data_IF_239700970972
#
_entry.id   IF_239700970972
#
_cell.length_a   1.000
_cell.length_b   1.000
_cell.length_c   1.000
_cell.angle_alpha   90.00
_cell.angle_beta   90.00
_cell.angle_gamma   90.00
#
_symmetry.space_group_name_H-M   'P 1'
#
loop_
_entity.id
_entity.type
_entity.pdbx_description
1 polymer ?
#
# COMPACT_ATOMS: atom_id res chain seq x y z
N UNK A 1 25.75 9.23 50.76
CA UNK A 1 25.42 8.81 49.31
C UNK A 1 24.07 9.09 48.94
N UNK A 2 22.79 9.34 49.80
CA UNK A 2 21.57 9.70 49.27
C UNK A 2 21.27 11.10 48.73
N UNK A 3 22.37 11.79 49.78
CA UNK A 3 22.26 13.54 48.88
C UNK A 3 22.68 13.47 47.60
N UNK A 4 23.78 12.62 47.59
CA UNK A 4 24.48 13.27 45.67
C UNK A 4 23.77 12.67 45.03
N UNK A 5 22.91 11.27 44.91
CA UNK A 5 22.02 10.95 44.16
C UNK A 5 21.02 12.12 43.51
N UNK A 6 20.37 12.58 44.59
CA UNK A 6 19.23 13.70 44.54
C UNK A 6 20.08 14.99 43.38
N UNK A 7 21.48 15.26 43.74
CA UNK A 7 21.53 16.59 43.46
C UNK A 7 22.11 16.48 41.80
N UNK A 8 21.98 15.14 41.62
CA UNK A 8 22.70 14.64 40.19
C UNK A 8 21.33 14.44 39.42
N UNK A 9 20.26 13.97 39.76
CA UNK A 9 19.10 13.89 38.96
C UNK A 9 18.78 15.10 38.80
N UNK A 10 18.41 15.94 39.91
CA UNK A 10 17.98 17.71 39.57
C UNK A 10 18.85 18.24 38.52
N UNK A 11 20.13 17.93 38.19
CA UNK A 11 20.70 18.43 37.18
C UNK A 11 20.42 18.27 35.89
N UNK A 12 20.46 16.71 35.96
CA UNK A 12 20.26 15.92 34.71
C UNK A 12 18.79 16.63 34.05
N UNK A 13 17.44 16.69 35.02
CA UNK A 13 16.08 16.93 34.59
C UNK A 13 16.69 18.73 34.36
N UNK A 14 16.96 19.23 34.67
CA UNK A 14 17.52 20.53 34.27
C UNK A 14 18.14 21.66 32.91
N UNK A 15 18.89 20.18 32.74
CA UNK A 15 19.31 20.37 31.41
C UNK A 15 18.70 20.02 30.13
N UNK A 16 18.14 18.89 30.58
CA UNK A 16 17.07 18.78 29.57
C UNK A 16 15.81 20.06 28.98
N UNK A 17 15.40 20.20 30.33
CA UNK A 17 14.70 21.57 30.04
C UNK A 17 15.43 22.81 29.16
N UNK A 18 16.48 22.87 29.17
CA UNK A 18 17.47 23.67 28.30
C UNK A 18 17.78 23.97 27.20
N UNK A 19 17.31 22.65 26.61
CA UNK A 19 17.39 21.98 25.36
C UNK A 19 15.99 22.58 24.25
N UNK A 20 16.70 23.39 23.07
CA UNK A 20 16.33 23.91 22.30
C UNK A 20 15.27 23.76 21.51
N UNK A 21 14.24 23.59 21.69
CA UNK A 21 13.20 22.75 20.55
C UNK A 21 13.48 23.81 19.17
N UNK A 22 14.13 22.70 18.42
CA UNK A 22 14.28 23.49 16.86
C UNK A 22 12.65 23.63 16.18
N UNK A 23 12.23 24.67 16.46
CA UNK A 23 10.91 25.17 15.88
C UNK A 23 11.64 25.54 13.99
N UNK A 24 11.40 24.64 13.65
CA UNK A 24 11.55 25.10 11.85
C UNK A 24 10.73 26.57 11.59
N UNK A 25 10.77 26.93 11.81
CA UNK A 25 10.39 28.29 11.02
C UNK A 25 10.55 27.96 9.36
N UNK A 26 9.44 27.54 8.69
CA UNK A 26 9.29 27.27 7.23
C UNK A 26 9.69 28.18 6.78
N UNK A 27 10.70 27.71 5.22
CA UNK A 27 10.78 28.70 4.29
C UNK A 27 9.63 29.66 3.62
N UNK A 28 9.97 30.83 3.80
CA UNK A 28 8.64 31.97 3.45
C UNK A 28 8.90 33.03 3.71
N UNK A 29 9.33 33.63 2.96
CA UNK A 29 9.91 35.04 2.84
C UNK A 29 8.12 35.92 2.57
N UNK A 30 7.70 36.31 3.28
CA UNK A 30 6.67 37.28 3.40
C UNK A 30 6.61 38.64 2.60
N UNK A 31 6.04 38.58 1.81
CA UNK A 31 6.12 39.71 0.46
C UNK A 31 5.60 41.03 1.50
N UNK A 32 5.73 42.41 0.48
CA UNK A 32 5.44 43.12 0.70
C UNK A 32 4.56 44.00 1.53
N UNK A 33 3.34 43.03 1.95
CA UNK A 33 1.93 42.91 2.40
C UNK A 33 1.81 42.45 3.63
N UNK A 34 2.94 41.12 4.20
CA UNK A 34 3.40 40.48 5.31
C UNK A 34 2.46 39.03 5.23
N UNK A 35 1.95 38.83 4.16
CA UNK A 35 1.50 37.45 3.90
C UNK A 35 2.84 36.74 3.09
N UNK A 36 2.32 35.45 2.55
CA UNK A 36 2.90 34.39 2.23
C UNK A 36 2.24 33.16 1.40
N UNK A 37 2.68 32.60 0.45
CA UNK A 37 2.27 30.67 0.54
C UNK A 37 3.14 29.88 0.93
N UNK A 38 2.23 28.89 1.15
CA UNK A 38 2.67 28.33 2.12
C UNK A 38 3.89 27.26 0.68
N UNK A 39 4.74 26.95 1.40
CA UNK A 39 5.53 25.71 0.19
C UNK A 39 5.15 24.38 0.47
N UNK A 40 5.34 23.87 -1.15
CA UNK A 40 4.52 22.77 -1.38
C UNK A 40 4.48 21.63 -0.36
N UNK A 41 6.20 21.69 0.53
CA UNK A 41 6.23 20.67 1.48
C UNK A 41 5.85 20.79 3.01
N UNK A 42 5.18 22.28 2.91
CA UNK A 42 4.26 22.77 4.23
C UNK A 42 2.93 22.34 3.86
N UNK A 43 2.14 22.27 3.24
CA UNK A 43 0.66 21.94 2.65
C UNK A 43 1.26 20.48 2.98
N UNK A 44 2.10 19.68 2.36
CA UNK A 44 1.99 18.01 2.44
C UNK A 44 2.69 17.73 3.87
N UNK A 45 2.71 18.55 4.80
CA UNK A 45 2.62 18.03 6.33
C UNK A 45 1.53 18.75 7.18
N UNK A 46 0.52 19.33 6.69
CA UNK A 46 -0.72 19.52 6.51
C UNK A 46 -0.63 20.68 7.78
N UNK A 47 0.31 21.71 8.14
CA UNK A 47 1.06 22.79 8.94
C UNK A 47 0.32 23.70 8.31
N UNK A 48 -0.37 24.36 7.02
CA UNK A 48 -1.10 25.43 6.51
C UNK A 48 -1.18 25.30 4.93
N UNK A 49 -2.18 25.55 4.50
CA UNK A 49 -3.18 25.84 3.25
C UNK A 49 -3.24 26.98 2.57
N UNK A 50 -2.56 27.28 1.90
CA UNK A 50 -2.52 28.19 0.94
C UNK A 50 -1.68 29.41 1.08
N UNK A 51 -1.88 30.98 0.71
CA UNK A 51 -1.28 31.87 1.35
C UNK A 51 -2.01 32.59 2.55
N UNK A 52 -1.37 32.84 3.55
CA UNK A 52 -1.86 33.44 4.45
C UNK A 52 -1.03 35.06 5.14
N UNK A 53 -1.74 35.58 6.00
CA UNK A 53 -0.62 36.88 6.17
C UNK A 53 -0.65 37.05 7.75
N UNK A 54 -0.06 37.68 8.17
CA UNK A 54 0.47 37.86 9.48
C UNK A 54 0.63 39.00 9.97
N UNK A 55 -0.65 39.99 9.77
CA UNK A 55 -0.68 40.88 9.85
C UNK A 55 -1.44 41.10 11.74
N UNK A 56 -0.72 40.84 12.45
CA UNK A 56 -0.93 41.40 13.82
C UNK A 56 -0.62 42.64 14.03
N UNK A 57 -1.54 43.61 14.37
CA UNK A 57 -2.52 44.57 14.56
C UNK A 57 -2.16 45.79 14.18
N UNK A 58 -2.10 46.80 13.41
CA UNK A 58 -2.21 48.21 13.33
C UNK A 58 -3.03 48.92 12.01
N UNK A 59 -3.68 49.78 12.17
CA UNK A 59 -4.54 50.81 11.37
C UNK A 59 -3.30 51.35 10.89
N UNK A 60 -3.11 51.81 9.68
CA UNK A 60 -4.61 52.59 8.54
C UNK A 60 -4.12 53.37 7.21
N UNK A 61 -4.50 52.91 6.75
CA UNK A 61 -4.79 54.03 5.31
C UNK A 61 -5.82 53.65 3.71
N UNK A 62 -6.50 54.60 4.02
CA UNK A 62 -7.12 53.94 2.34
C UNK A 62 -6.94 54.94 1.20
N UNK A 63 -6.76 54.57 0.46
CA UNK A 63 -6.86 54.71 -0.81
C UNK A 63 -7.50 54.05 -1.86
N UNK A 64 -8.59 55.19 -2.26
CA UNK A 64 -9.13 54.58 -3.33
C UNK A 64 -8.84 55.02 -4.38
N UNK A 65 -8.59 53.78 -5.16
CA UNK A 65 -8.41 53.93 -7.04
C UNK A 65 -9.39 52.83 -7.68
N UNK A 66 -10.09 53.72 -8.34
CA UNK A 66 -11.06 53.29 -9.03
C UNK A 66 -10.37 52.37 -10.62
N UNK A 67 -10.00 51.38 -10.71
CA UNK A 67 -9.31 51.02 -11.93
C UNK A 67 -10.02 49.91 -12.54
N UNK A 68 -11.05 50.29 -13.80
CA UNK A 68 -11.87 49.47 -14.77
C UNK A 68 -11.93 47.62 -14.61
N UNK A 69 -12.77 47.25 -14.59
CA UNK A 69 -12.89 46.02 -14.54
C UNK A 69 -12.84 45.36 -15.47
N UNK A 70 -12.03 45.06 -16.57
CA UNK A 70 -11.19 44.41 -17.32
C UNK A 70 -11.82 42.99 -16.81
N UNK A 71 -12.72 42.29 -17.21
CA UNK A 71 -13.12 40.50 -16.77
C UNK A 71 -12.54 39.63 -17.75
N UNK A 72 -11.09 39.86 -16.85
CA UNK A 72 -10.21 38.80 -16.93
C UNK A 72 -10.65 37.81 -16.40
N UNK A 73 -11.51 36.54 -17.40
CA UNK A 73 -12.24 35.46 -17.16
C UNK A 73 -10.82 34.82 -16.62
N UNK A 74 -11.00 34.87 -14.84
CA UNK A 74 -9.87 33.83 -14.24
C UNK A 74 -10.54 32.83 -14.19
N UNK A 75 -9.52 31.64 -15.38
CA UNK A 75 -9.39 30.67 -15.67
C UNK A 75 -9.07 29.60 -14.13
N UNK A 76 -10.24 29.32 -13.44
CA UNK A 76 -9.88 28.74 -11.90
C UNK A 76 -8.80 27.34 -12.48
N UNK A 77 -8.10 27.20 -11.33
CA UNK A 77 -7.08 26.18 -11.36
C UNK A 77 -7.77 24.94 -10.62
N UNK A 78 -7.22 23.78 -10.93
CA UNK A 78 -7.78 22.93 -10.36
C UNK A 78 -7.07 22.04 -9.21
N UNK A 79 -7.37 21.85 -8.45
CA UNK A 79 -6.93 21.09 -7.51
C UNK A 79 -7.43 19.86 -6.85
N UNK A 80 -6.34 19.05 -6.48
CA UNK A 80 -7.09 17.58 -5.68
C UNK A 80 -6.41 17.60 -4.39
N UNK A 81 -7.30 17.33 -3.27
CA UNK A 81 -6.69 17.07 -2.02
C UNK A 81 -5.96 15.85 -1.78
N UNK A 82 -6.57 14.95 -2.93
CA UNK A 82 -6.00 13.56 -2.09
C UNK A 82 -5.15 12.76 -3.79
N UNK A 83 -4.36 13.47 -4.47
CA UNK A 83 -3.79 13.25 -5.73
C UNK A 83 -2.87 12.13 -5.47
N UNK A 84 -2.27 11.94 -4.48
CA UNK A 84 -1.53 10.43 -4.51
C UNK A 84 -2.38 9.36 -3.62
N UNK A 85 -1.99 8.34 -4.22
CA UNK A 85 -3.06 7.00 -3.74
C UNK A 85 -2.44 6.58 -2.18
N UNK A 86 -3.53 6.03 -1.99
CA UNK A 86 -3.11 5.62 -0.63
C UNK A 86 -2.42 4.57 -0.42
N UNK A 87 -2.37 3.62 -1.75
CA UNK A 87 -1.47 2.71 -1.48
C UNK A 87 -1.04 2.49 -2.69
N UNK A 88 0.27 1.48 -3.05
CA UNK A 88 0.46 1.62 -4.95
C UNK A 88 -0.35 1.03 -5.70
N UNK A 89 -0.96 -0.49 -5.25
CA UNK A 89 -1.88 -1.06 -5.61
C UNK A 89 -3.29 -0.09 -6.00
N UNK A 90 -3.70 1.09 -5.55
CA UNK A 90 -5.27 1.96 -5.50
C UNK A 90 -4.94 2.19 -7.03
N UNK A 91 -5.92 2.16 -8.17
CA UNK A 91 -6.40 2.57 -9.35
C UNK A 91 -7.05 3.82 -9.21
N UNK A 92 -7.05 5.10 -9.85
CA UNK A 92 -7.23 6.33 -9.84
C UNK A 92 -9.14 5.41 -10.70
N UNK A 93 -10.17 5.96 -10.18
CA UNK A 93 -11.63 5.70 -10.45
C UNK A 93 -11.80 7.02 -11.58
N UNK A 94 -11.84 8.28 -10.51
CA UNK A 94 -12.46 9.49 -10.52
C UNK A 94 -12.24 10.98 -9.98
N UNK A 95 -12.08 11.84 -10.61
CA UNK A 95 -12.38 13.21 -9.55
C UNK A 95 -13.78 13.65 -9.34
N UNK A 96 -14.07 13.91 -8.09
CA UNK A 96 -15.60 14.34 -7.53
C UNK A 96 -15.10 15.32 -7.38
N UNK A 97 -15.60 16.56 -7.76
CA UNK A 97 -15.90 18.28 -7.66
C UNK A 97 -16.44 18.21 -6.21
N UNK A 98 -15.79 18.86 -5.40
CA UNK A 98 -15.93 19.25 -3.78
C UNK A 98 -16.76 20.68 -3.89
N UNK A 99 -15.88 21.53 -3.98
CA UNK A 99 -16.27 22.90 -4.15
C UNK A 99 -15.37 24.24 -5.20
N UNK A 100 -15.44 25.15 -5.10
CA UNK A 100 -14.61 26.37 -5.55
C UNK A 100 -15.12 27.26 -5.36
N UNK A 101 -13.68 28.03 -5.16
CA UNK A 101 -13.57 29.87 -4.97
C UNK A 101 -13.43 30.56 -6.29
N UNK A 102 -13.11 31.69 -5.99
CA UNK A 102 -12.58 32.81 -6.86
C UNK A 102 -11.48 32.23 -7.48
N UNK A 103 -10.69 31.51 -7.24
CA UNK A 103 -9.03 30.54 -8.01
C UNK A 103 -8.80 29.57 -8.16
N UNK A 104 -9.07 28.08 -7.36
CA UNK A 104 -9.69 27.23 -7.15
C UNK A 104 -11.09 26.24 -7.92
N UNK A 105 -10.87 25.09 -8.14
CA UNK A 105 -12.15 24.17 -8.64
C UNK A 105 -11.42 22.88 -7.65
N UNK A 106 -11.93 22.64 -6.38
CA UNK A 106 -11.53 21.71 -5.60
C UNK A 106 -12.17 20.33 -5.85
N UNK A 107 -11.47 18.97 -5.57
CA UNK A 107 -11.71 17.54 -6.45
C UNK A 107 -11.39 16.75 -5.56
N UNK A 108 -11.85 15.63 -5.22
CA UNK A 108 -11.25 14.53 -4.07
C UNK A 108 -11.29 13.44 -5.16
N UNK A 109 -10.34 12.50 -5.08
CA UNK A 109 -10.09 11.76 -6.23
C UNK A 109 -10.68 10.27 -5.38
N UNK A 110 -11.47 9.70 -5.99
CA UNK A 110 -11.90 8.50 -5.70
C UNK A 110 -10.90 7.57 -6.10
N UNK A 111 -10.07 6.60 -5.38
CA UNK A 111 -9.57 5.60 -5.45
C UNK A 111 -10.34 4.10 -5.73
N UNK A 112 -10.06 3.33 -6.26
CA UNK A 112 -10.45 1.75 -6.65
C UNK A 112 -8.97 1.14 -5.44
N UNK A 113 -9.69 0.47 -4.67
CA UNK A 113 -8.17 -0.12 -3.94
C UNK A 113 -8.70 -1.52 -3.44
N UNK A 114 -9.38 -2.11 -4.56
CA UNK A 114 -9.80 -3.19 -4.79
C UNK A 114 -8.53 -4.24 -5.30
N UNK A 115 -7.75 -5.00 -4.63
CA UNK A 115 -7.05 -5.98 -5.12
C UNK A 115 -7.77 -7.00 -6.12
N UNK A 116 -7.04 -6.89 -7.25
CA UNK A 116 -7.54 -7.68 -8.71
C UNK A 116 -6.71 -8.89 -9.39
N UNK A 117 -6.66 -10.07 -9.50
CA UNK A 117 -6.15 -10.76 -10.34
C UNK A 117 -6.01 -10.16 -11.78
N UNK A 118 -5.34 -10.79 -12.33
CA UNK A 118 -5.14 -11.11 -13.88
C UNK A 118 -5.92 -11.09 -14.63
N UNK A 119 -6.86 -12.14 -14.21
CA UNK A 119 -8.30 -12.52 -14.66
C UNK A 119 -9.37 -11.51 -13.91
N UNK A 120 -9.07 -10.54 -13.60
CA UNK A 120 -10.18 -9.67 -12.75
C UNK A 120 -11.06 -10.27 -11.62
N UNK A 121 -10.78 -11.43 -10.97
CA UNK A 121 -11.17 -11.53 -9.74
C UNK A 121 -10.42 -11.18 -8.98
N UNK A 122 -11.57 -10.71 -7.76
CA UNK A 122 -11.48 -9.76 -6.49
C UNK A 122 -10.69 -10.76 -5.93
N UNK A 123 -9.86 -10.69 -5.24
CA UNK A 123 -8.65 -11.44 -3.73
C UNK A 123 -8.33 -10.59 -2.72
N UNK A 124 -8.07 -11.17 -1.79
CA UNK A 124 -7.56 -10.57 -0.52
C UNK A 124 -6.77 -11.46 -0.16
N UNK A 125 -5.34 -10.80 0.54
CA UNK A 125 -4.73 -11.03 1.27
C UNK A 125 -4.57 -11.96 2.63
N UNK A 126 -4.07 -13.12 3.02
CA UNK A 126 -4.50 -13.72 4.28
C UNK A 126 -2.69 -13.63 5.02
N UNK A 127 -3.02 -13.61 6.04
CA UNK A 127 -1.53 -13.09 6.55
C UNK A 127 -1.60 -14.47 7.78
N UNK A 128 -1.75 -15.67 6.70
CA UNK A 128 -1.07 -17.29 7.62
C UNK A 128 0.24 -17.52 7.64
N UNK A 129 0.85 -17.52 7.95
CA UNK A 129 2.11 -18.88 8.67
C UNK A 129 1.86 -20.30 8.20
N UNK A 130 2.73 -20.34 7.37
CA UNK A 130 2.62 -22.50 6.98
C UNK A 130 3.90 -22.52 7.40
N UNK A 131 3.26 -24.12 8.19
CA UNK A 131 4.10 -24.96 9.14
C UNK A 131 4.39 -26.45 8.10
N UNK A 132 5.41 -26.71 7.65
CA UNK A 132 5.44 -28.11 7.09
C UNK A 132 6.37 -28.97 7.69
N UNK A 133 5.60 -30.16 8.47
CA UNK A 133 6.04 -31.35 9.49
C UNK A 133 6.49 -29.69 10.68
N UNK A 134 5.59 -29.44 11.12
CA UNK A 134 5.82 -28.66 12.56
C UNK A 134 6.67 -27.46 12.23
N UNK A 135 7.60 -27.29 11.29
CA UNK A 135 8.81 -25.99 10.81
C UNK A 135 7.98 -25.44 10.03
N UNK A 136 8.38 -24.00 11.00
CA UNK A 136 7.99 -22.89 9.72
C UNK A 136 8.58 -22.44 8.67
N UNK A 137 7.58 -22.60 7.48
CA UNK A 137 8.16 -22.12 6.01
C UNK A 137 8.20 -20.46 6.48
N UNK A 138 9.03 -19.79 5.84
CA UNK A 138 9.02 -18.40 5.54
C UNK A 138 9.04 -18.42 4.15
N UNK A 139 7.64 -17.47 3.72
CA UNK A 139 6.54 -16.98 2.32
C UNK A 139 7.57 -16.11 1.41
N UNK A 140 7.37 -16.66 0.59
CA UNK A 140 7.80 -15.46 -0.49
C UNK A 140 6.75 -14.51 -0.88
N UNK A 141 5.27 -14.74 -0.81
CA UNK A 141 4.20 -14.50 -0.58
C UNK A 141 3.00 -14.84 -0.12
N UNK A 142 2.43 -13.75 0.63
CA UNK A 142 1.00 -14.13 1.63
C UNK A 142 0.24 -15.13 0.41
N UNK A 143 -0.58 -16.06 1.37
CA UNK A 143 -1.68 -16.72 0.88
C UNK A 143 -2.88 -15.70 0.09
N UNK A 144 -3.61 -15.99 -0.69
CA UNK A 144 -4.61 -15.30 -1.04
C UNK A 144 -6.04 -16.06 -0.91
N UNK A 145 -6.83 -15.03 -0.59
CA UNK A 145 -8.58 -15.81 -0.85
C UNK A 145 -9.16 -15.21 -1.95
N UNK A 146 -9.38 -16.12 -2.74
CA UNK A 146 -10.73 -15.91 -3.65
C UNK A 146 -12.12 -16.54 -3.80
N UNK A 147 -12.75 -15.97 -3.27
CA UNK A 147 -14.38 -16.88 -3.23
C UNK A 147 -14.16 -17.54 -1.98
N UNK A 148 -13.64 -17.93 -1.00
CA UNK A 148 -13.12 -18.33 0.20
C UNK A 148 -12.51 -19.32 -0.11
N UNK A 149 -11.93 -19.53 -1.50
CA UNK A 149 -11.30 -20.49 -1.11
C UNK A 149 -9.42 -19.63 -1.04
N UNK A 150 -8.45 -20.46 -0.56
CA UNK A 150 -7.35 -20.52 -0.46
C UNK A 150 -6.21 -20.82 -1.56
N UNK A 151 -5.60 -19.76 -1.98
CA UNK A 151 -4.67 -19.86 -2.87
C UNK A 151 -3.20 -19.54 -2.41
N UNK A 152 -2.08 -20.66 -2.54
CA UNK A 152 -0.69 -20.46 -2.03
C UNK A 152 0.41 -20.20 -3.36
N UNK A 153 1.04 -19.02 -3.42
CA UNK A 153 1.74 -19.17 -4.42
C UNK A 153 2.82 -20.20 -4.89
N UNK A 154 3.45 -20.43 -6.04
CA UNK A 154 3.55 -21.68 -6.30
C UNK A 154 4.65 -21.73 -5.83
N UNK A 155 6.02 -20.67 -5.77
CA UNK A 155 7.30 -20.97 -5.53
C UNK A 155 7.54 -21.57 -3.63
N UNK A 156 6.39 -21.11 -2.90
CA UNK A 156 5.91 -21.51 -1.55
C UNK A 156 5.65 -22.69 -1.53
N UNK A 157 4.55 -23.65 -2.55
CA UNK A 157 4.33 -24.65 -2.22
C UNK A 157 5.47 -25.41 -3.27
N UNK A 158 6.17 -25.16 -3.71
CA UNK A 158 7.54 -25.58 -4.37
C UNK A 158 8.53 -26.09 -3.26
N UNK A 159 8.82 -25.16 -2.18
CA UNK A 159 9.35 -25.25 -1.40
C UNK A 159 8.68 -26.02 -0.21
N UNK A 160 7.40 -26.31 -0.04
CA UNK A 160 7.39 -26.87 1.13
C UNK A 160 6.70 -28.83 0.69
N UNK A 161 6.99 -28.84 -0.76
CA UNK A 161 6.55 -30.11 -0.91
C UNK A 161 8.27 -30.28 -1.85
N UNK A 162 9.20 -29.54 -2.12
CA UNK A 162 10.20 -30.03 -2.66
C UNK A 162 10.21 -30.40 -4.01
N UNK A 163 9.49 -29.41 -4.36
CA UNK A 163 9.46 -29.67 -6.26
C UNK A 163 10.23 -29.15 -6.68
N UNK A 164 10.85 -29.52 -7.52
CA UNK A 164 11.61 -28.52 -9.19
C UNK A 164 10.52 -28.39 -9.87
N UNK A 165 10.90 -26.71 -10.28
CA UNK A 165 10.12 -25.85 -11.15
C UNK A 165 10.84 -25.50 -12.28
N UNK A 166 9.70 -25.51 -12.96
CA UNK A 166 10.53 -25.75 -14.62
C UNK A 166 9.60 -24.36 -15.60
N UNK A 167 9.83 -23.77 -16.73
CA UNK A 167 9.35 -23.26 -17.36
C UNK A 167 9.44 -23.57 -18.87
N UNK A 168 8.57 -23.75 -19.49
CA UNK A 168 8.71 -24.50 -21.05
C UNK A 168 8.75 -23.41 -21.97
N UNK A 169 9.30 -23.45 -23.41
CA UNK A 169 9.17 -22.41 -24.27
C UNK A 169 7.99 -21.83 -24.48
N UNK A 170 7.01 -22.59 -24.56
CA UNK A 170 5.60 -22.10 -24.14
C UNK A 170 5.15 -21.49 -22.85
N UNK A 171 6.46 -21.21 -22.03
CA UNK A 171 6.11 -20.25 -20.84
C UNK A 171 5.39 -21.29 -20.00
N UNK A 172 4.80 -22.69 -20.17
CA UNK A 172 3.83 -23.50 -19.41
C UNK A 172 4.76 -23.71 -17.81
N UNK A 173 4.22 -23.34 -16.76
CA UNK A 173 4.56 -23.97 -15.32
C UNK A 173 4.81 -25.07 -15.34
N UNK A 174 5.84 -26.29 -14.99
CA UNK A 174 5.43 -27.11 -14.33
C UNK A 174 6.53 -27.55 -12.91
N UNK A 175 5.58 -28.12 -12.31
CA UNK A 175 6.37 -28.79 -11.08
C UNK A 175 6.72 -30.29 -11.04
N UNK A 176 7.45 -30.82 -10.61
CA UNK A 176 7.72 -31.91 -10.95
C UNK A 176 8.60 -32.44 -9.44
N UNK A 177 7.84 -33.57 -9.01
CA UNK A 177 8.46 -34.27 -7.75
C UNK A 177 8.65 -35.28 -8.20
N UNK A 178 9.31 -36.85 -7.21
CA UNK A 178 9.89 -37.83 -7.30
C UNK A 178 8.43 -38.24 -8.36
N UNK A 179 7.32 -38.44 -7.82
CA UNK A 179 5.85 -39.27 -8.00
C UNK A 179 5.21 -38.76 -9.45
N UNK A 180 5.42 -37.00 -9.09
CA UNK A 180 3.40 -36.23 -9.95
C UNK A 180 4.67 -35.37 -10.75
N UNK A 181 3.87 -35.11 -11.72
CA UNK A 181 3.86 -33.93 -12.21
C UNK A 181 2.78 -33.00 -12.34
N UNK A 182 3.05 -31.67 -11.36
CA UNK A 182 1.57 -30.70 -12.28
C UNK A 182 2.32 -29.71 -13.12
N UNK A 183 1.63 -29.71 -14.22
CA UNK A 183 1.36 -29.07 -15.11
C UNK A 183 0.32 -27.59 -15.65
N UNK A 184 0.84 -26.51 -15.44
CA UNK A 184 0.21 -25.45 -15.76
C UNK A 184 0.07 -24.13 -16.85
N UNK A 185 -0.82 -23.96 -18.28
CA UNK A 185 -0.90 -23.92 -19.31
C UNK A 185 -0.87 -22.57 -19.15
N UNK A 186 0.23 -21.83 -19.73
CA UNK A 186 0.15 -20.54 -19.63
C UNK A 186 -0.74 -19.65 -20.10
N UNK A 187 -1.35 -20.03 -21.19
CA UNK A 187 -2.81 -18.85 -21.68
C UNK A 187 -3.87 -19.17 -21.00
N UNK A 188 -4.52 -20.62 -21.20
CA UNK A 188 -5.59 -21.14 -20.06
C UNK A 188 -5.46 -21.39 -19.01
N UNK A 189 -4.38 -21.11 -18.35
CA UNK A 189 -3.99 -21.35 -16.69
C UNK A 189 -4.38 -22.97 -16.23
N UNK A 190 -5.26 -23.64 -16.70
CA UNK A 190 -5.47 -24.94 -16.35
C UNK A 190 -4.36 -25.49 -15.59
N UNK A 191 -4.86 -26.30 -14.53
CA UNK A 191 -3.99 -27.33 -13.94
C UNK A 191 -3.90 -28.04 -14.02
N UNK A 192 -3.08 -29.30 -14.72
CA UNK A 192 -2.62 -30.42 -15.06
C UNK A 192 -2.05 -31.58 -14.13
N UNK A 193 -2.49 -32.82 -13.72
CA UNK A 193 -1.64 -33.64 -12.91
C UNK A 193 -1.78 -34.65 -13.42
N UNK A 194 -0.70 -35.47 -13.54
CA UNK A 194 -0.40 -36.25 -14.45
C UNK A 194 -0.57 -36.55 -15.75
N UNK A 195 -0.74 -35.51 -16.36
CA UNK A 195 -1.32 -35.26 -17.61
C UNK A 195 -2.68 -35.12 -17.76
N UNK A 196 -3.38 -35.11 -16.36
CA UNK A 196 -5.23 -35.21 -16.61
C UNK A 196 -5.29 -33.45 -15.96
N UNK A 197 -6.40 -33.04 -16.59
CA UNK A 197 -7.03 -31.96 -16.20
C UNK A 197 -7.44 -31.67 -14.65
N UNK A 198 -7.48 -31.06 -13.54
CA UNK A 198 -7.58 -31.72 -12.11
C UNK A 198 -8.92 -31.01 -12.45
N UNK A 199 -9.88 -30.00 -13.41
CA UNK A 199 -10.96 -29.20 -12.75
C UNK A 199 -10.43 -28.03 -12.03
N UNK A 200 -9.25 -27.57 -12.02
CA UNK A 200 -8.94 -26.32 -11.39
C UNK A 200 -8.51 -25.37 -12.29
N UNK A 201 -7.82 -24.45 -12.08
CA UNK A 201 -7.29 -23.20 -12.90
C UNK A 201 -6.81 -22.60 -11.72
N UNK A 202 -5.23 -22.34 -12.21
CA UNK A 202 -4.48 -21.32 -11.44
C UNK A 202 -4.94 -20.09 -11.68
N UNK A 203 -4.19 -18.82 -10.65
CA UNK A 203 -4.63 -17.60 -10.73
C UNK A 203 -3.51 -17.00 -11.06
N UNK A 204 -3.24 -15.73 -11.71
CA UNK A 204 -2.15 -15.14 -11.93
C UNK A 204 -2.47 -13.41 -10.79
N UNK A 205 -1.14 -12.69 -10.59
CA UNK A 205 -0.92 -11.74 -9.49
C UNK A 205 -0.08 -11.42 -9.74
N UNK A 206 0.11 -10.40 -10.21
CA UNK A 206 1.61 -9.08 -10.54
C UNK A 206 2.67 -10.32 -11.13
N UNK A 207 2.23 -11.37 -12.30
CA UNK A 207 2.85 -12.28 -12.73
C UNK A 207 3.55 -13.43 -12.18
N UNK A 208 2.82 -13.39 -10.99
CA UNK A 208 3.18 -14.55 -10.08
C UNK A 208 1.42 -15.49 -10.47
N UNK A 209 2.00 -16.78 -10.31
CA UNK A 209 0.88 -18.11 -10.77
C UNK A 209 0.66 -18.50 -8.68
N UNK A 210 -0.32 -18.55 -8.84
CA UNK A 210 -1.02 -18.83 -7.11
C UNK A 210 -1.82 -20.22 -7.43
N UNK A 211 -1.78 -21.06 -6.49
CA UNK A 211 -2.32 -22.69 -6.77
C UNK A 211 -3.89 -22.86 -6.02
N UNK A 212 -4.72 -23.56 -5.83
CA UNK A 212 -5.54 -23.72 -4.75
C UNK A 212 -4.93 -24.82 -3.79
N UNK A 213 -4.61 -24.14 -2.75
CA UNK A 213 -3.87 -24.71 -1.38
C UNK A 213 -4.30 -25.96 -1.41
N UNK A 214 -5.75 -26.92 -1.31
CA UNK A 214 -6.67 -27.65 -0.30
C UNK A 214 -5.71 -28.40 -1.58
N UNK A 215 -5.91 -28.22 -2.69
CA UNK A 215 -6.29 -29.45 -4.07
C UNK A 215 -4.92 -29.19 -4.17
N UNK A 216 -2.97 -28.59 -4.10
CA UNK A 216 -2.28 -28.82 -4.31
C UNK A 216 -1.35 -29.50 -3.12
N UNK A 217 -1.61 -29.43 -1.72
CA UNK A 217 -1.86 -29.96 -0.49
C UNK A 217 -1.92 -31.76 -0.86
N UNK A 218 -3.12 -32.28 -1.68
CA UNK A 218 -3.68 -33.31 -2.07
C UNK A 218 -2.70 -33.35 -3.51
N UNK A 219 -2.50 -33.15 -4.05
CA UNK A 219 -1.96 -33.23 -5.49
C UNK A 219 -0.52 -33.54 -5.19
N UNK A 220 0.61 -33.14 -4.21
CA UNK A 220 1.54 -33.59 -3.30
C UNK A 220 1.68 -34.88 -2.25
N UNK A 221 0.26 -35.59 -2.12
CA UNK A 221 0.11 -36.17 -1.20
C UNK A 221 0.53 -35.88 0.42
N UNK A 222 0.33 -34.88 0.47
CA UNK A 222 0.13 -34.57 1.41
C UNK A 222 -0.94 -34.35 2.57
N UNK A 223 -0.37 -34.00 3.68
CA UNK A 223 -1.78 -33.58 4.74
C UNK A 223 -2.44 -32.49 5.36
N UNK A 224 -3.40 -32.05 5.17
CA UNK A 224 -3.65 -30.87 6.22
C UNK A 224 -4.04 -31.44 7.39
N UNK A 225 -2.80 -30.80 8.69
CA UNK A 225 -3.51 -31.59 9.97
C UNK A 225 -4.11 -30.18 10.51
N UNK A 226 -4.16 -29.13 10.03
CA UNK A 226 -4.90 -27.72 10.75
C UNK A 226 -4.97 -26.68 10.17
N UNK A 227 -6.04 -25.78 10.26
CA UNK A 227 -5.97 -24.79 9.77
C UNK A 227 -6.86 -24.16 10.61
N UNK A 228 -5.77 -22.63 11.19
CA UNK A 228 -6.35 -21.89 12.61
C UNK A 228 -6.48 -20.35 11.54
N UNK A 229 -7.04 -19.09 12.56
CA UNK A 229 -7.05 -17.78 11.84
C UNK A 229 -5.66 -17.30 10.82
N UNK A 230 -4.75 -17.71 11.98
CA UNK A 230 -3.04 -17.22 11.89
C UNK A 230 -1.97 -18.01 11.43
N UNK A 231 -2.09 -19.56 11.19
CA UNK A 231 -1.83 -20.67 10.86
C UNK A 231 -1.91 -21.97 10.34
N UNK A 232 -1.35 -22.53 8.83
CA UNK A 232 -1.88 -23.45 8.25
C UNK A 232 -0.88 -24.59 9.06
N UNK A 233 -1.08 -26.29 9.50
CA UNK A 233 -0.32 -26.96 9.50
C UNK A 233 -0.97 -28.02 8.03
N UNK A 234 0.39 -28.26 7.67
CA UNK A 234 0.66 -29.59 6.76
C UNK A 234 1.87 -30.42 7.03
N UNK A 235 1.84 -31.52 6.25
CA UNK A 235 2.99 -33.30 6.24
C UNK A 235 2.79 -32.92 4.93
N UNK A 236 4.26 -33.16 4.20
CA UNK A 236 4.41 -33.79 2.85
C UNK A 236 4.82 -34.98 3.47
#
# INVERSE_FOLDING_TARGET
MRKLLSSTIVLAVLITIMLPFGVSAHSGRTDGSGGHNCSAKSVSKGLCSGYHYHNGGGSSSSSSDSSSSSSSSVTKEKVIYNESAPYPYCKKVKDVYQSSDEYYIYYERVWDCTRYTESGSVYTELDLSLYVNDTYQSLQQNFISIKNSSYIYIRDLKKAFDYELEIDDSKNVILKSTDHTIKIYAESRKIYLDGKYTGFNAVKVDGNYYLPFRASVKWAEGKIQSIDNTAVYITN
#
